data_IF_758669996806
#
_entry.id   IF_758669996806
#
_cell.length_a   1.000
_cell.length_b   1.000
_cell.length_c   1.000
_cell.angle_alpha   90.00
_cell.angle_beta   90.00
_cell.angle_gamma   90.00
#
_symmetry.space_group_name_H-M   'P 1'
#
loop_
_entity.id
_entity.type
_entity.pdbx_description
1 polymer ?
#
# COMPACT_ATOMS: atom_id res chain seq x y z
N UNK A 1 50.85 -44.12 76.74
CA UNK A 1 49.86 -44.92 76.61
C UNK A 1 48.77 -44.26 75.47
N UNK A 2 49.17 -44.65 74.43
CA UNK A 2 48.71 -44.18 72.60
C UNK A 2 47.37 -44.25 72.62
N UNK A 3 46.56 -43.83 72.16
CA UNK A 3 45.36 -44.17 70.91
C UNK A 3 45.49 -43.03 70.27
N UNK A 4 45.47 -43.51 68.58
CA UNK A 4 45.67 -42.73 67.67
C UNK A 4 44.29 -43.03 67.14
N UNK A 5 43.36 -42.12 66.77
CA UNK A 5 41.98 -41.98 65.76
C UNK A 5 42.29 -41.62 64.92
N UNK A 6 41.80 -42.74 63.50
CA UNK A 6 41.62 -42.63 62.15
C UNK A 6 40.98 -41.90 61.79
N UNK A 7 40.92 -41.25 61.03
CA UNK A 7 39.70 -40.01 60.53
C UNK A 7 40.24 -40.91 59.17
N UNK A 8 38.62 -41.58 58.21
CA UNK A 8 38.41 -41.53 57.39
C UNK A 8 38.31 -40.69 55.83
N UNK A 9 39.03 -40.62 55.12
CA UNK A 9 38.36 -39.76 54.12
C UNK A 9 38.05 -40.43 53.02
N UNK A 10 36.70 -40.27 52.70
CA UNK A 10 35.78 -40.58 51.55
C UNK A 10 36.18 -40.16 50.33
N UNK A 11 36.81 -40.48 49.38
CA UNK A 11 36.72 -40.36 47.84
C UNK A 11 35.57 -40.11 47.40
N UNK A 12 34.85 -38.83 47.34
CA UNK A 12 33.92 -38.43 46.73
C UNK A 12 34.60 -38.70 45.05
N UNK A 13 33.66 -39.64 44.53
CA UNK A 13 34.19 -39.77 43.10
C UNK A 13 33.85 -38.46 41.84
N UNK A 14 35.41 -37.54 41.64
CA UNK A 14 34.26 -36.84 40.79
C UNK A 14 34.37 -36.94 39.39
N UNK A 15 34.43 -38.22 38.87
CA UNK A 15 33.79 -38.52 37.74
C UNK A 15 32.63 -38.33 37.37
N UNK A 16 31.92 -38.71 38.14
CA UNK A 16 30.44 -38.56 38.25
C UNK A 16 29.78 -37.13 38.05
N UNK A 17 30.05 -36.42 38.85
CA UNK A 17 29.48 -34.64 39.26
C UNK A 17 29.52 -34.11 37.46
N UNK A 18 30.94 -34.68 36.85
CA UNK A 18 31.15 -34.05 35.38
C UNK A 18 30.28 -34.41 34.44
N UNK A 19 29.71 -35.43 34.42
CA UNK A 19 29.19 -36.07 33.67
C UNK A 19 27.33 -35.57 33.33
N UNK A 20 26.97 -35.03 35.07
CA UNK A 20 25.61 -34.43 35.48
C UNK A 20 25.37 -33.25 34.67
N UNK A 21 26.69 -32.22 34.67
CA UNK A 21 26.56 -30.75 34.54
C UNK A 21 27.01 -31.10 32.86
N UNK A 22 27.31 -31.97 32.49
CA UNK A 22 27.27 -32.15 30.79
C UNK A 22 26.19 -31.83 30.21
N UNK A 23 25.36 -32.45 30.56
CA UNK A 23 23.84 -33.14 30.46
C UNK A 23 22.99 -31.90 30.99
N UNK A 24 22.86 -31.49 31.94
CA UNK A 24 22.13 -30.56 32.27
C UNK A 24 22.43 -29.02 31.24
N UNK A 25 23.97 -28.83 31.20
CA UNK A 25 24.14 -27.55 29.79
C UNK A 25 23.40 -27.75 28.78
N UNK A 26 23.68 -29.24 27.84
CA UNK A 26 23.49 -29.77 26.68
C UNK A 26 21.57 -29.50 26.82
N UNK A 27 20.89 -29.69 28.14
CA UNK A 27 19.36 -29.80 27.72
C UNK A 27 18.89 -28.46 28.02
N UNK A 28 19.32 -27.72 28.60
CA UNK A 28 19.52 -25.97 28.94
C UNK A 28 19.69 -25.15 27.98
N UNK A 29 20.69 -25.62 26.50
CA UNK A 29 20.69 -25.33 25.46
C UNK A 29 19.74 -25.39 24.32
N UNK A 30 19.37 -26.66 24.73
CA UNK A 30 18.57 -27.30 23.61
C UNK A 30 16.95 -26.48 24.00
N UNK A 31 16.68 -26.47 24.97
CA UNK A 31 15.44 -25.37 25.36
C UNK A 31 15.55 -23.97 25.41
N UNK A 32 16.59 -23.65 25.09
CA UNK A 32 16.42 -21.90 25.14
C UNK A 32 16.58 -21.72 23.28
N UNK A 33 16.59 -23.23 22.62
CA UNK A 33 17.42 -22.81 20.96
C UNK A 33 15.56 -22.65 20.58
N UNK A 34 14.64 -23.59 21.61
CA UNK A 34 13.46 -23.78 21.00
C UNK A 34 12.38 -22.17 21.29
N UNK A 35 13.07 -21.51 22.74
CA UNK A 35 12.03 -20.38 22.79
C UNK A 35 12.09 -19.50 22.12
N UNK A 36 13.50 -19.59 21.08
CA UNK A 36 13.57 -18.19 19.62
C UNK A 36 12.47 -18.73 18.35
N UNK A 37 11.85 -19.51 18.67
CA UNK A 37 11.17 -19.31 17.19
C UNK A 37 9.74 -18.73 17.47
N UNK A 38 9.56 -17.23 17.68
CA UNK A 38 9.11 -16.72 17.83
C UNK A 38 8.98 -16.30 16.29
N UNK A 39 7.08 -16.74 16.31
CA UNK A 39 6.48 -16.23 14.64
C UNK A 39 6.96 -15.02 14.59
N UNK A 40 7.72 -14.60 13.90
CA UNK A 40 7.81 -12.99 13.34
C UNK A 40 6.65 -13.11 12.29
N UNK A 41 5.81 -12.44 13.11
CA UNK A 41 4.50 -11.94 12.31
C UNK A 41 5.30 -11.22 11.16
N UNK A 42 5.84 -11.63 10.00
CA UNK A 42 6.14 -10.81 8.43
C UNK A 42 4.97 -9.95 8.80
N UNK A 43 5.30 -8.26 9.11
CA UNK A 43 3.67 -7.46 8.55
C UNK A 43 3.26 -7.87 7.39
N UNK A 44 2.02 -8.15 7.52
CA UNK A 44 1.41 -8.55 6.18
C UNK A 44 1.32 -7.17 5.74
N UNK A 45 2.49 -6.94 4.59
CA UNK A 45 2.29 -6.00 3.11
C UNK A 45 1.23 -6.23 2.70
N UNK A 46 0.38 -5.20 2.97
CA UNK A 46 -0.89 -4.97 2.30
C UNK A 46 -0.78 -5.66 1.21
N UNK A 47 -1.56 -6.84 1.30
CA UNK A 47 -2.08 -7.43 0.32
C UNK A 47 -1.95 -6.98 -0.82
N UNK A 48 -0.80 -6.91 -1.92
CA UNK A 48 -0.92 -5.63 -3.02
C UNK A 48 -2.29 -5.93 -3.77
N UNK A 49 -3.16 -4.68 -3.00
CA UNK A 49 -4.50 -4.79 -3.38
C UNK A 49 -4.75 -4.93 -4.59
N UNK A 50 -5.58 -6.10 -5.04
CA UNK A 50 -6.08 -6.68 -6.72
C UNK A 50 -6.64 -5.54 -7.48
N UNK A 51 -5.92 -4.72 -7.84
CA UNK A 51 -6.91 -3.71 -8.40
C UNK A 51 -7.06 -4.54 -10.13
N UNK A 52 -8.12 -3.80 -10.37
CA UNK A 52 -8.18 -4.12 -11.50
C UNK A 52 -6.82 -3.86 -12.32
N UNK A 53 -6.29 -4.40 -13.71
CA UNK A 53 -5.50 -3.69 -14.23
C UNK A 53 -4.82 -2.11 -15.15
N UNK A 54 -6.59 -2.11 -15.40
CA UNK A 54 -6.06 -0.21 -15.06
C UNK A 54 -5.46 0.57 -14.07
N UNK A 55 -6.42 0.36 -13.07
CA UNK A 55 -5.75 1.08 -11.58
C UNK A 55 -4.30 0.62 -11.41
N UNK A 56 -4.13 -0.57 -11.59
CA UNK A 56 -2.63 -0.79 -10.97
C UNK A 56 -1.34 -0.27 -12.22
N UNK A 57 -2.03 0.31 -13.29
CA UNK A 57 -1.29 1.10 -14.57
C UNK A 57 -1.40 2.79 -13.96
N UNK A 58 -2.55 3.05 -13.38
CA UNK A 58 -2.94 4.43 -13.20
C UNK A 58 -1.69 4.65 -11.75
N UNK A 59 -1.70 3.59 -11.08
CA UNK A 59 -0.79 3.78 -9.91
C UNK A 59 0.35 3.50 -10.24
N UNK A 60 0.92 3.19 -11.12
CA UNK A 60 2.56 2.99 -11.97
C UNK A 60 3.18 4.65 -12.16
N UNK A 61 1.94 5.30 -12.77
CA UNK A 61 2.09 6.40 -12.79
C UNK A 61 2.26 7.34 -11.65
N UNK A 62 2.00 6.82 -10.65
CA UNK A 62 2.06 7.77 -9.67
C UNK A 62 3.63 8.75 -9.38
N UNK A 63 3.94 10.07 -9.12
CA UNK A 63 5.15 11.04 -9.09
C UNK A 63 5.18 11.33 -10.85
N UNK A 64 4.82 11.04 -12.12
CA UNK A 64 4.55 11.54 -13.19
C UNK A 64 4.40 13.21 -13.11
N UNK A 65 5.14 13.70 -13.82
CA UNK A 65 4.77 15.11 -13.76
C UNK A 65 3.48 16.09 -14.32
N UNK A 66 3.17 16.87 -13.81
CA UNK A 66 2.03 17.87 -14.19
C UNK A 66 2.15 18.61 -15.24
N UNK A 67 1.44 18.49 -16.72
CA UNK A 67 1.96 19.17 -16.97
C UNK A 67 0.49 19.87 -18.23
N UNK A 68 0.48 21.33 -18.60
CA UNK A 68 -1.10 21.32 -18.69
C UNK A 68 -1.62 20.68 -20.40
N UNK A 69 -2.43 20.55 -20.72
CA UNK A 69 -2.49 20.32 -22.51
C UNK A 69 -1.81 18.76 -22.34
N UNK A 70 -0.97 18.48 -21.75
CA UNK A 70 0.03 17.00 -21.94
C UNK A 70 -0.81 15.86 -21.89
N UNK A 71 -0.32 14.71 -22.16
CA UNK A 71 -1.32 13.07 -22.31
C UNK A 71 -0.03 11.76 -22.26
N UNK A 72 1.01 12.16 -21.36
CA UNK A 72 1.95 11.17 -21.94
C UNK A 72 3.13 11.02 -20.76
N UNK A 73 3.73 9.74 -20.48
CA UNK A 73 5.00 10.07 -19.57
C UNK A 73 5.76 10.83 -19.73
N UNK A 74 6.49 11.21 -20.75
CA UNK A 74 7.52 12.02 -21.55
C UNK A 74 7.38 13.19 -21.26
N UNK A 75 6.24 13.44 -21.60
CA UNK A 75 5.43 15.10 -21.84
C UNK A 75 4.86 15.12 -20.58
N UNK A 76 4.21 14.63 -19.58
CA UNK A 76 3.64 15.27 -18.44
C UNK A 76 1.96 15.13 -18.91
N UNK A 77 1.07 15.28 -17.82
CA UNK A 77 -0.35 14.49 -17.95
C UNK A 77 -0.42 15.69 -17.55
N UNK A 78 -1.76 16.60 -17.67
CA UNK A 78 -3.32 17.01 -17.33
C UNK A 78 -3.93 16.63 -16.58
N UNK A 79 -4.85 16.35 -16.22
CA UNK A 79 -6.37 15.80 -15.21
C UNK A 79 -6.69 14.73 -16.36
N UNK A 80 -7.29 15.56 -17.37
CA UNK A 80 -8.26 14.83 -18.47
C UNK A 80 -7.18 13.66 -19.68
N UNK A 81 -5.30 14.21 -19.49
CA UNK A 81 -4.85 13.56 -20.76
C UNK A 81 -4.32 12.42 -19.92
N UNK A 82 -4.08 12.24 -18.54
CA UNK A 82 -3.95 11.37 -17.41
C UNK A 82 -4.76 9.71 -17.82
N UNK A 83 -5.72 10.75 -17.09
CA UNK A 83 -7.23 9.55 -17.76
C UNK A 83 -7.07 9.13 -18.86
N UNK A 84 -7.30 9.76 -20.29
CA UNK A 84 -7.31 9.41 -21.21
C UNK A 84 -6.05 8.61 -21.74
N UNK A 85 -5.05 8.91 -21.50
CA UNK A 85 -3.89 8.06 -21.12
C UNK A 85 -4.36 6.32 -20.92
N UNK A 86 -4.01 6.69 -19.37
CA UNK A 86 -4.77 5.53 -18.89
C UNK A 86 -5.53 4.84 -19.31
N UNK A 87 -7.24 4.51 -19.59
CA UNK A 87 -7.73 4.09 -20.37
C UNK A 87 -7.16 3.58 -22.27
N UNK A 88 -6.57 4.45 -22.54
CA UNK A 88 -6.25 3.88 -23.87
C UNK A 88 -5.14 2.63 -23.75
N UNK A 89 -4.25 2.69 -22.44
CA UNK A 89 -3.69 1.30 -22.84
C UNK A 89 -4.49 0.34 -22.22
N UNK A 90 -5.77 0.15 -21.95
CA UNK A 90 -6.77 -0.65 -21.74
C UNK A 90 -7.25 -0.85 -23.30
N UNK A 91 -7.10 -0.46 -24.01
CA UNK A 91 -8.16 -0.26 -25.46
C UNK A 91 -8.93 0.67 -25.53
N UNK A 92 -9.59 1.16 -24.42
CA UNK A 92 -10.97 2.23 -24.12
C UNK A 92 -10.72 3.36 -24.35
N UNK A 93 -11.23 4.17 -25.27
CA UNK A 93 -10.88 5.65 -26.20
C UNK A 93 -12.13 6.23 -25.36
N UNK A 94 -11.34 7.31 -24.46
CA UNK A 94 -11.95 8.30 -23.86
C UNK A 94 -11.83 9.88 -24.50
N UNK A 95 -12.86 10.31 -24.89
CA UNK A 95 -12.70 12.42 -25.10
C UNK A 95 -11.12 12.92 -24.45
N UNK A 96 -10.85 13.68 -24.77
CA UNK A 96 -9.89 14.58 -24.31
C UNK A 96 -10.20 15.69 -23.10
N UNK A 97 -11.55 15.86 -23.18
CA UNK A 97 -11.64 16.74 -22.05
C UNK A 97 -12.49 16.32 -21.12
N UNK A 98 -12.19 17.21 -19.46
CA UNK A 98 -13.33 16.48 -18.75
C UNK A 98 -14.66 16.45 -19.20
N UNK A 99 -14.81 17.51 -19.56
CA UNK A 99 -16.90 17.50 -19.85
C UNK A 99 -17.11 16.73 -20.82
N UNK A 100 -16.44 16.36 -22.02
CA UNK A 100 -16.13 15.55 -23.06
C UNK A 100 -16.46 13.94 -22.57
N UNK A 101 -15.90 13.32 -21.62
CA UNK A 101 -15.46 12.41 -20.89
C UNK A 101 -17.48 12.17 -19.95
N UNK A 102 -16.74 14.07 -19.09
CA UNK A 102 -18.60 13.64 -18.53
C UNK A 102 -20.18 13.47 -18.99
N UNK A 103 -20.03 13.57 -20.30
CA UNK A 103 -20.89 13.94 -21.01
C UNK A 103 -21.56 12.37 -21.76
N UNK A 104 -20.18 11.76 -21.78
CA UNK A 104 -20.70 10.50 -23.06
C UNK A 104 -20.15 9.43 -21.94
N UNK A 105 -20.26 9.53 -20.99
CA UNK A 105 -20.16 8.43 -19.99
C UNK A 105 -21.21 7.92 -19.13
N UNK A 106 -21.90 6.97 -18.77
CA UNK A 106 -23.00 6.75 -18.11
C UNK A 106 -22.79 7.04 -16.71
N UNK A 107 -23.40 7.43 -15.49
CA UNK A 107 -23.54 8.27 -14.60
C UNK A 107 -23.75 6.99 -13.87
N UNK A 108 -22.66 6.90 -11.83
CA UNK A 108 -22.75 6.33 -11.04
C UNK A 108 -23.25 7.25 -10.23
N UNK A 109 -23.66 6.19 -8.77
CA UNK A 109 -24.01 7.03 -7.61
C UNK A 109 -22.87 6.50 -6.77
N UNK A 110 -22.70 7.69 -5.88
CA UNK A 110 -21.47 7.89 -5.02
C UNK A 110 -21.31 6.77 -4.21
N UNK A 111 -22.28 6.32 -3.52
CA UNK A 111 -22.50 4.80 -3.00
C UNK A 111 -22.17 3.68 -3.72
N UNK A 112 -22.07 3.85 -4.87
CA UNK A 112 -21.63 2.49 -5.68
C UNK A 112 -20.50 2.23 -6.74
N UNK A 113 -19.29 3.43 -5.97
CA UNK A 113 -18.24 3.69 -7.02
C UNK A 113 -17.59 2.11 -6.58
N UNK A 114 -16.90 2.34 -7.83
CA UNK A 114 -15.72 0.65 -8.28
C UNK A 114 -14.52 1.75 -8.75
N UNK A 115 -13.54 0.85 -8.41
CA UNK A 115 -12.21 0.85 -8.75
C UNK A 115 -12.52 1.38 -10.42
N UNK A 116 -12.03 2.31 -10.45
CA UNK A 116 -11.46 2.81 -12.13
C UNK A 116 -12.83 3.49 -12.77
N UNK A 117 -13.89 3.88 -11.80
CA UNK A 117 -14.69 5.14 -12.44
C UNK A 117 -14.07 6.25 -11.69
N UNK A 118 -14.60 7.01 -13.06
CA UNK A 118 -14.39 8.41 -13.18
C UNK A 118 -14.99 9.52 -11.98
N UNK A 119 -14.19 10.41 -11.25
CA UNK A 119 -14.81 11.11 -10.13
C UNK A 119 -14.74 12.21 -10.97
N UNK A 120 -15.75 13.28 -11.27
CA UNK A 120 -15.48 14.41 -11.58
C UNK A 120 -15.44 15.84 -10.37
N UNK A 121 -14.96 16.69 -10.28
CA UNK A 121 -14.80 17.78 -9.55
C UNK A 121 -14.71 19.02 -10.23
N UNK A 122 -15.79 20.33 -9.58
CA UNK A 122 -15.57 21.64 -9.22
C UNK A 122 -14.80 22.12 -8.34
N UNK A 123 -13.17 22.66 -9.50
CA UNK A 123 -12.17 23.02 -8.84
C UNK A 123 -11.90 24.61 -9.13
N UNK A 124 -12.40 25.18 -10.21
CA UNK A 124 -12.64 26.31 -10.87
C UNK A 124 -14.10 27.47 -10.66
N UNK A 125 -15.07 26.85 -9.95
CA UNK A 125 -16.25 27.10 -10.51
C UNK A 125 -17.01 26.84 -11.54
N UNK A 126 -16.76 26.12 -12.56
CA UNK A 126 -17.19 25.50 -13.42
C UNK A 126 -17.20 23.67 -13.33
N UNK A 127 -18.14 23.67 -13.78
CA UNK A 127 -19.21 21.92 -13.75
C UNK A 127 -17.69 20.88 -14.37
N UNK A 128 -17.73 20.20 -13.87
CA UNK A 128 -16.38 19.35 -14.77
C UNK A 128 -15.12 20.05 -14.78
N UNK A 129 -14.50 20.84 -14.09
CA UNK A 129 -12.86 21.51 -14.36
C UNK A 129 -12.35 20.42 -14.18
N UNK A 130 -12.66 19.19 -13.04
CA UNK A 130 -11.21 18.33 -12.69
C UNK A 130 -11.96 16.68 -12.80
N UNK A 131 -11.35 15.60 -13.34
CA UNK A 131 -11.29 14.36 -13.20
C UNK A 131 -10.44 13.38 -12.54
N UNK A 132 -10.38 12.58 -11.75
CA UNK A 132 -9.66 11.62 -11.32
C UNK A 132 -9.81 9.93 -11.44
N UNK A 133 -9.04 8.71 -11.54
CA UNK A 133 -9.84 7.59 -11.16
C UNK A 133 -9.89 6.75 -9.81
N UNK A 134 -11.18 6.72 -9.54
CA UNK A 134 -11.61 5.79 -8.36
C UNK A 134 -10.99 5.11 -8.19
N UNK A 135 -9.53 4.52 -7.29
CA UNK A 135 -9.34 3.54 -6.22
C UNK A 135 -10.02 2.53 -5.49
N UNK A 136 -10.19 2.92 -4.66
CA UNK A 136 -10.66 2.27 -2.94
C UNK A 136 -11.06 3.13 -2.47
N UNK A 137 -11.99 2.82 -1.25
CA UNK A 137 -11.76 3.30 0.12
C UNK A 137 -12.17 4.96 0.05
N UNK A 138 -12.95 5.66 -0.60
CA UNK A 138 -12.62 6.99 -1.18
C UNK A 138 -11.38 7.81 -1.45
N UNK A 139 -10.52 6.53 -2.14
CA UNK A 139 -9.37 7.26 -2.92
C UNK A 139 -9.43 7.57 -3.81
N UNK A 140 -8.80 8.48 -4.69
CA UNK A 140 -8.30 8.45 -6.34
C UNK A 140 -7.14 8.67 -6.62
N UNK A 141 -6.80 8.47 -7.74
CA UNK A 141 -5.96 9.23 -8.20
C UNK A 141 -5.96 10.11 -9.75
N UNK A 142 -4.72 11.11 -9.49
CA UNK A 142 -5.09 11.96 -10.47
C UNK A 142 -4.13 12.80 -10.96
N UNK A 143 -4.49 13.66 -11.95
CA UNK A 143 -2.98 15.05 -12.27
C UNK A 143 -3.59 16.16 -11.75
N UNK A 144 -3.09 16.67 -10.35
CA UNK A 144 -4.22 18.66 -9.56
C UNK A 144 -4.17 19.22 -9.89
N UNK A 145 -2.75 19.31 -10.56
CA UNK A 145 -2.42 20.90 -10.98
C UNK A 145 -0.79 21.10 -10.95
N UNK A 146 -0.87 22.04 -11.89
CA UNK A 146 0.94 22.76 -11.72
C UNK A 146 1.70 22.94 -10.54
N UNK A 147 0.61 23.55 -9.33
CA UNK A 147 1.24 23.51 -8.24
C UNK A 147 1.68 22.11 -7.06
N UNK A 148 0.81 21.46 -7.29
CA UNK A 148 1.35 20.06 -7.03
C UNK A 148 2.18 19.37 -8.15
N UNK A 149 2.68 19.87 -9.10
CA UNK A 149 3.47 19.45 -10.06
C UNK A 149 3.45 17.94 -10.44
N UNK A 150 2.29 16.99 -10.02
CA UNK A 150 2.65 15.48 -10.48
C UNK A 150 1.58 14.69 -10.29
N UNK A 151 1.33 13.52 -10.64
CA UNK A 151 0.15 12.55 -10.34
C UNK A 151 0.43 12.14 -8.55
N UNK A 152 -0.92 11.92 -7.89
CA UNK A 152 -1.03 11.98 -6.96
C UNK A 152 -2.27 10.91 -6.73
N UNK A 153 -2.27 10.06 -5.63
CA UNK A 153 -3.61 10.10 -4.73
C UNK A 153 -3.92 11.04 -3.88
N UNK A 154 -5.27 11.00 -3.70
CA UNK A 154 -6.10 12.20 -3.17
C UNK A 154 -7.25 11.41 -2.57
N UNK A 155 -7.98 11.63 -1.53
CA UNK A 155 -9.47 11.10 -0.85
C UNK A 155 -10.30 11.97 -1.21
N UNK A 156 -11.80 11.55 -1.40
CA UNK A 156 -13.13 12.00 -1.18
C UNK A 156 -13.50 12.57 0.27
N UNK A 157 -12.59 11.57 1.68
CA UNK A 157 -12.95 12.18 2.66
C UNK A 157 -12.37 13.62 2.99
N UNK A 158 -11.11 13.97 2.06
CA UNK A 158 -10.61 15.30 2.05
C UNK A 158 -11.62 15.98 1.98
N UNK A 159 -11.63 17.05 3.13
CA UNK A 159 -13.22 18.59 2.83
C UNK A 159 -12.34 19.22 1.70
N UNK A 160 -11.38 19.80 0.97
CA UNK A 160 -11.31 20.37 -0.11
C UNK A 160 -11.79 19.33 -1.71
N UNK A 161 -11.58 18.25 -1.70
CA UNK A 161 -12.54 17.24 -2.89
C UNK A 161 -13.53 16.55 -2.50
N UNK A 162 -14.56 16.46 -1.49
CA UNK A 162 -15.43 16.01 -1.04
C UNK A 162 -16.40 17.51 -1.41
N UNK A 163 -16.18 18.14 -0.87
CA UNK A 163 -16.74 19.56 -1.25
C UNK A 163 -17.15 19.92 -2.68
N UNK A 164 -15.87 19.26 -3.26
CA UNK A 164 -15.91 19.57 -5.10
C UNK A 164 -16.27 18.57 -5.78
N UNK A 165 -16.53 17.54 -5.26
CA UNK A 165 -17.45 16.15 -5.66
C UNK A 165 -18.24 16.93 -6.18
N UNK A 166 -18.25 16.48 -7.92
CA UNK A 166 -19.92 17.06 -8.76
C UNK A 166 -20.71 15.15 -9.24
N UNK A 167 -19.85 14.36 -9.61
CA UNK A 167 -20.74 12.99 -10.16
C UNK A 167 -19.34 12.11 -10.01
N UNK A 168 -20.20 11.18 -10.60
CA UNK A 168 -18.99 9.75 -10.71
C UNK A 168 -19.57 9.46 -12.21
N UNK A 169 -18.84 8.88 -13.10
CA UNK A 169 -19.01 8.00 -14.22
C UNK A 169 -18.42 6.34 -14.80
N UNK A 170 -18.87 5.64 -15.49
CA UNK A 170 -18.52 4.82 -15.87
C UNK A 170 -18.08 4.20 -17.04
N UNK A 171 -16.89 4.34 -17.56
CA UNK A 171 -16.36 3.85 -18.95
C UNK A 171 -16.44 2.64 -19.33
#
# INVERSE_FOLDING_TARGET
MSTQSQTGYEFVNTSAVKSYHCFFIRSVLLITVILFTGCASVPETDSAANYPPMVSYAMSLQGAPYHYGKSSPEEGFDCSGFVQHVYKHQGIALPRTVQGMAQSLNQVPKDDLHSGDLVFFNTNGKPFSHVGIYVNNDNFIHAPSLRTGKVMMSSLKNRYWGERFSCARRP
#
